data_IF_119082717447
#
_entry.id   IF_119082717447
#
_cell.length_a   1.000
_cell.length_b   1.000
_cell.length_c   1.000
_cell.angle_alpha   90.00
_cell.angle_beta   90.00
_cell.angle_gamma   90.00
#
_symmetry.space_group_name_H-M   'P 1'
#
loop_
_entity.id
_entity.type
_entity.pdbx_description
1 polymer ?
#
# COMPACT_ATOMS: atom_id res chain seq x y z
N UNK A 1 6.80 4.42 20.87
CA UNK A 1 7.50 3.99 21.32
C UNK A 1 7.68 3.29 22.99
N UNK A 2 7.33 2.40 23.57
CA UNK A 2 7.19 1.92 24.93
C UNK A 2 8.00 0.82 24.88
N UNK A 3 9.27 1.37 24.80
CA UNK A 3 10.10 -0.32 24.80
C UNK A 3 9.88 -0.74 26.76
N UNK A 4 10.92 -1.82 27.25
CA UNK A 4 11.09 -2.38 28.63
C UNK A 4 11.72 -1.66 29.32
N UNK A 5 12.78 -0.98 28.58
CA UNK A 5 14.09 -0.07 29.33
C UNK A 5 13.07 1.00 28.92
N UNK A 6 12.91 2.20 29.83
CA UNK A 6 11.91 3.26 30.21
C UNK A 6 12.13 4.54 29.11
N UNK A 7 12.68 4.03 27.80
CA UNK A 7 12.74 4.65 26.98
C UNK A 7 14.38 5.44 26.71
N UNK A 8 14.73 5.66 25.90
CA UNK A 8 15.86 6.50 25.22
C UNK A 8 15.47 8.01 25.85
N UNK A 9 14.59 8.80 26.08
CA UNK A 9 14.24 9.91 26.10
C UNK A 9 14.27 9.90 27.79
N UNK A 10 13.84 8.48 29.18
CA UNK A 10 14.06 8.68 30.28
C UNK A 10 15.26 8.79 31.04
N UNK A 11 16.48 8.24 29.80
CA UNK A 11 17.77 8.31 30.32
C UNK A 11 18.35 9.69 29.61
N UNK A 12 17.96 10.01 29.03
CA UNK A 12 18.45 11.66 28.82
C UNK A 12 17.93 12.58 29.79
N UNK A 13 16.51 12.58 29.53
CA UNK A 13 16.26 13.66 31.19
C UNK A 13 16.92 13.26 32.27
N UNK A 14 17.41 12.14 32.96
CA UNK A 14 18.15 11.60 33.99
C UNK A 14 19.56 11.90 34.21
N UNK A 15 20.15 12.20 33.16
CA UNK A 15 21.77 12.32 33.12
C UNK A 15 21.63 14.09 32.94
N UNK A 16 20.57 14.67 32.51
CA UNK A 16 20.56 15.88 32.09
C UNK A 16 18.93 16.47 32.37
N UNK A 17 18.87 17.07 33.50
CA UNK A 17 17.69 17.35 34.40
C UNK A 17 17.12 18.93 33.63
N UNK A 18 17.84 19.78 32.51
CA UNK A 18 17.51 20.66 31.73
C UNK A 18 16.94 20.51 30.35
N UNK A 19 17.22 18.83 29.85
CA UNK A 19 16.65 18.37 28.30
C UNK A 19 15.14 18.71 28.76
N UNK A 20 14.86 19.01 27.27
CA UNK A 20 13.39 19.30 27.09
C UNK A 20 13.32 18.64 25.51
N UNK A 21 12.54 17.69 25.99
CA UNK A 21 12.04 17.01 24.74
C UNK A 21 10.84 16.90 24.08
N UNK A 22 10.55 17.24 23.05
CA UNK A 22 9.89 17.81 21.70
C UNK A 22 9.43 16.29 20.86
N UNK A 23 8.13 16.19 20.86
CA UNK A 23 7.74 15.08 20.25
C UNK A 23 7.68 16.20 18.66
N UNK A 24 8.34 15.39 17.60
CA UNK A 24 7.59 15.66 16.17
C UNK A 24 6.63 15.79 16.04
N UNK A 25 6.43 16.65 15.24
CA UNK A 25 4.45 17.23 14.92
C UNK A 25 4.20 16.04 13.81
N UNK A 26 5.44 15.59 12.59
CA UNK A 26 5.02 14.72 11.68
C UNK A 26 4.40 13.38 12.72
N UNK A 27 5.65 13.09 13.22
CA UNK A 27 4.97 11.76 14.30
C UNK A 27 3.61 11.67 14.90
N UNK A 28 3.33 12.82 15.72
CA UNK A 28 1.93 12.85 16.03
C UNK A 28 0.63 12.87 15.50
N UNK A 29 1.03 13.34 14.52
CA UNK A 29 -0.11 13.26 13.21
C UNK A 29 0.14 12.06 12.46
N UNK A 30 1.09 11.82 12.59
CA UNK A 30 1.35 9.86 11.75
C UNK A 30 0.13 9.05 12.84
N UNK A 31 0.94 9.01 14.13
CA UNK A 31 0.58 8.41 15.60
C UNK A 31 -1.43 8.36 15.04
N UNK A 32 -2.05 9.88 15.50
CA UNK A 32 -2.85 9.77 15.41
C UNK A 32 -4.28 9.90 13.91
N UNK A 33 -3.62 9.59 13.05
CA UNK A 33 -4.39 9.37 11.84
C UNK A 33 -3.76 7.71 11.31
N UNK A 34 -2.93 7.08 12.26
CA UNK A 34 -3.30 5.44 12.41
C UNK A 34 -4.34 4.91 13.36
N UNK A 35 -4.37 5.85 14.58
CA UNK A 35 -5.53 5.29 15.50
C UNK A 35 -6.89 6.00 14.74
N UNK A 36 -7.36 6.81 14.01
CA UNK A 36 -8.34 7.33 13.92
C UNK A 36 -8.43 6.39 12.50
N UNK A 37 -8.07 5.97 11.81
CA UNK A 37 -8.32 4.83 10.85
C UNK A 37 -8.64 2.96 11.18
N UNK A 38 -7.73 3.00 12.46
CA UNK A 38 -8.33 1.64 12.96
C UNK A 38 -9.35 1.84 13.36
N UNK A 39 -10.12 2.78 13.69
CA UNK A 39 -11.64 2.59 14.58
C UNK A 39 -12.67 2.98 13.27
N UNK A 40 -12.31 3.52 11.91
CA UNK A 40 -13.08 3.39 11.19
C UNK A 40 -13.23 1.52 10.07
N UNK A 41 -14.26 1.39 10.20
CA UNK A 41 -14.57 0.00 9.63
C UNK A 41 -14.23 -0.08 8.00
N UNK A 42 -14.75 0.66 7.28
CA UNK A 42 -14.18 1.38 5.83
C UNK A 42 -13.11 1.37 5.72
N UNK A 43 -11.94 1.26 6.11
CA UNK A 43 -10.67 1.96 6.80
C UNK A 43 -10.11 0.26 6.61
N UNK A 44 -10.72 -0.25 7.93
CA UNK A 44 -10.26 -1.98 7.89
C UNK A 44 -10.58 -2.75 6.94
N UNK A 45 -11.92 -2.71 6.59
CA UNK A 45 -12.32 -3.61 5.12
C UNK A 45 -11.04 -3.22 4.29
N UNK A 46 -10.78 -1.91 3.45
CA UNK A 46 -9.79 -2.21 2.50
C UNK A 46 -8.25 -2.51 3.01
N UNK A 47 -7.89 -2.09 3.83
CA UNK A 47 -6.51 -2.52 4.23
C UNK A 47 -6.28 -4.32 4.46
N UNK A 48 -7.79 -4.98 4.70
CA UNK A 48 -7.57 -6.38 4.97
C UNK A 48 -7.89 -6.92 3.52
N UNK A 49 -8.99 -6.22 2.98
CA UNK A 49 -8.90 -6.34 1.35
C UNK A 49 -7.73 -6.43 0.63
N UNK A 50 -6.93 -5.36 0.60
CA UNK A 50 -5.63 -5.00 -0.06
C UNK A 50 -4.37 -6.37 0.91
N UNK A 51 -4.46 -6.40 1.71
CA UNK A 51 -3.94 -7.89 2.39
C UNK A 51 -3.70 -9.13 1.73
N UNK A 52 -5.68 -9.07 1.89
CA UNK A 52 -5.41 -10.25 0.70
C UNK A 52 -5.37 -10.57 -0.87
N UNK A 53 -5.23 -9.03 -1.90
CA UNK A 53 -5.11 -8.97 -2.74
C UNK A 53 -3.35 -9.39 -2.74
N UNK A 54 -2.04 -9.02 -2.07
CA UNK A 54 -0.90 -8.85 -1.80
C UNK A 54 -0.98 -10.14 -1.58
N UNK A 55 -1.68 -11.04 -0.77
CA UNK A 55 -1.11 -12.12 -0.80
C UNK A 55 -1.83 -13.21 -1.63
N UNK A 56 -2.70 -12.88 -2.49
CA UNK A 56 -3.36 -13.48 -3.77
C UNK A 56 -2.32 -13.58 -4.86
N UNK A 57 -1.90 -12.16 -5.10
CA UNK A 57 -0.86 -11.67 -6.26
C UNK A 57 0.56 -12.21 -5.66
N UNK A 58 1.01 -11.57 -4.47
CA UNK A 58 2.25 -11.74 -4.49
C UNK A 58 2.75 -12.94 -3.67
N UNK A 59 2.14 -14.19 -2.98
CA UNK A 59 2.23 -15.16 -2.46
C UNK A 59 3.31 -16.36 -3.14
N UNK A 60 3.42 -16.16 -4.41
CA UNK A 60 4.80 -16.71 -4.94
C UNK A 60 5.60 -15.72 -5.75
N UNK A 61 6.78 -16.72 -6.16
CA UNK A 61 7.51 -16.21 -7.41
C UNK A 61 6.92 -15.85 -8.61
N UNK A 62 6.31 -17.18 -8.65
CA UNK A 62 5.62 -17.30 -10.43
C UNK A 62 4.71 -16.46 -10.36
N UNK A 63 4.08 -15.82 -9.55
CA UNK A 63 2.77 -14.84 -9.68
C UNK A 63 2.97 -13.37 -9.39
N UNK A 64 4.36 -13.41 -8.94
CA UNK A 64 5.03 -11.84 -8.75
C UNK A 64 5.99 -11.94 -10.45
N UNK A 65 6.21 -12.73 -11.12
CA UNK A 65 7.13 -13.06 -12.37
C UNK A 65 5.43 -12.73 -13.26
N UNK A 66 4.43 -13.00 -13.49
CA UNK A 66 3.28 -12.95 -13.98
C UNK A 66 2.71 -11.34 -13.60
N UNK A 67 2.56 -10.84 -12.64
CA UNK A 67 2.19 -9.13 -12.54
C UNK A 67 3.42 -8.36 -12.99
N UNK A 68 4.63 -8.70 -13.20
CA UNK A 68 5.88 -7.73 -13.77
C UNK A 68 5.77 -8.27 -15.54
N UNK A 69 5.44 -9.02 -16.30
CA UNK A 69 5.19 -9.66 -16.85
C UNK A 69 3.74 -8.48 -17.19
N UNK A 70 2.74 -8.67 -16.90
CA UNK A 70 1.25 -8.02 -17.22
C UNK A 70 1.74 -6.45 -17.25
N UNK A 71 2.45 -5.73 -16.01
CA UNK A 71 3.12 -4.77 -16.18
C UNK A 71 3.56 -4.01 -17.62
N UNK A 72 4.51 -4.99 -17.77
CA UNK A 72 5.60 -5.00 -19.22
C UNK A 72 4.40 -4.64 -20.27
N UNK A 73 3.52 -5.42 -20.27
CA UNK A 73 2.96 -5.35 -21.42
C UNK A 73 1.53 -4.29 -21.81
N UNK A 74 1.01 -3.78 -20.53
CA UNK A 74 0.35 -2.53 -20.36
C UNK A 74 1.02 -1.69 -20.45
N UNK A 75 2.58 -1.49 -20.37
CA UNK A 75 3.64 -0.58 -20.55
C UNK A 75 3.96 -0.29 -22.01
N UNK A 76 3.70 -1.85 -22.95
CA UNK A 76 4.15 -1.67 -24.01
C UNK A 76 3.29 -1.27 -24.81
N UNK A 77 1.81 -1.17 -24.22
CA UNK A 77 0.19 -1.13 -25.06
C UNK A 77 0.20 0.51 -25.10
N UNK A 78 0.29 1.36 -23.50
CA UNK A 78 0.05 2.18 -23.88
C UNK A 78 1.30 3.16 -24.63
N UNK A 79 2.01 2.63 -25.13
CA UNK A 79 3.71 3.38 -25.19
C UNK A 79 2.87 3.51 -26.79
N UNK A 80 2.53 1.99 -27.38
CA UNK A 80 1.94 1.61 -28.41
C UNK A 80 1.07 3.05 -29.51
N UNK A 81 0.13 2.64 -28.02
CA UNK A 81 -1.30 3.72 -27.85
C UNK A 81 -0.78 5.11 -28.10
N UNK A 82 0.20 5.58 -27.75
CA UNK A 82 1.02 7.02 -27.81
C UNK A 82 0.26 7.90 -26.39
N UNK A 83 -0.10 7.18 -25.30
CA UNK A 83 -0.42 7.46 -24.01
C UNK A 83 0.52 8.08 -22.98
N UNK A 84 2.10 7.14 -23.29
CA UNK A 84 3.00 7.72 -22.24
C UNK A 84 3.98 8.09 -23.69
N UNK A 85 5.01 8.49 -23.10
CA UNK A 85 6.67 8.50 -23.51
C UNK A 85 7.27 7.75 -23.39
N UNK A 86 8.73 7.54 -23.91
CA UNK A 86 9.86 6.42 -23.62
C UNK A 86 10.94 7.55 -22.96
N UNK A 87 11.36 7.37 -22.24
CA UNK A 87 12.50 7.95 -21.36
C UNK A 87 13.08 7.70 -20.38
N UNK A 88 13.89 8.19 -20.22
CA UNK A 88 15.24 7.78 -18.89
C UNK A 88 14.87 8.02 -17.71
N UNK A 89 14.36 6.86 -17.02
CA UNK A 89 13.71 6.54 -15.43
C UNK A 89 11.94 6.59 -15.59
N UNK A 90 11.37 7.03 -16.90
CA UNK A 90 10.11 6.43 -16.87
C UNK A 90 9.54 5.29 -16.89
N UNK A 91 7.97 4.52 -16.76
CA UNK A 91 7.42 3.53 -16.65
C UNK A 91 8.41 2.38 -15.79
N UNK A 92 8.92 2.96 -15.30
CA UNK A 92 9.62 1.93 -14.07
C UNK A 92 8.77 0.79 -13.64
N UNK A 93 9.48 -0.29 -13.18
CA UNK A 93 8.77 -0.98 -12.80
C UNK A 93 8.51 -0.86 -11.12
N UNK A 94 6.59 -1.02 -10.89
CA UNK A 94 6.48 -0.46 -9.58
C UNK A 94 5.96 -1.95 -8.94
N UNK A 95 6.88 -1.85 -8.12
CA UNK A 95 6.85 -2.85 -6.57
C UNK A 95 5.35 -3.07 -5.50
N UNK A 96 4.36 -4.27 -5.52
CA UNK A 96 3.19 -4.71 -4.42
C UNK A 96 3.84 -4.95 -2.92
N UNK A 97 4.82 -3.69 -2.69
CA UNK A 97 5.33 -4.08 -1.29
C UNK A 97 4.55 -4.36 0.17
N UNK A 98 4.68 -5.18 1.04
CA UNK A 98 4.06 -5.40 2.58
C UNK A 98 3.86 -4.14 3.19
N UNK A 99 3.22 -2.84 3.60
CA UNK A 99 3.34 -2.09 4.39
C UNK A 99 3.50 -1.68 5.91
N UNK A 100 4.53 -1.36 5.99
CA UNK A 100 5.10 -1.51 7.42
C UNK A 100 3.76 -1.05 8.55
N UNK A 101 3.45 -1.77 9.02
CA UNK A 101 2.01 -1.53 10.76
C UNK A 101 2.37 -0.18 11.04
N UNK A 102 3.71 0.35 11.25
CA UNK A 102 4.27 1.78 11.92
C UNK A 102 4.47 2.81 11.27
N UNK A 103 4.64 3.36 9.44
CA UNK A 103 4.94 3.91 9.03
C UNK A 103 3.41 3.93 7.86
N UNK A 104 2.59 5.08 8.06
CA UNK A 104 1.71 5.25 6.65
C UNK A 104 2.39 5.70 5.65
N UNK A 105 3.44 6.11 5.40
CA UNK A 105 4.21 6.30 4.48
C UNK A 105 3.90 5.46 3.32
N UNK A 106 4.44 3.77 3.93
CA UNK A 106 4.45 2.63 3.24
C UNK A 106 2.76 2.17 2.76
N UNK A 107 1.58 2.50 3.49
CA UNK A 107 0.80 2.61 2.93
C UNK A 107 0.02 3.36 1.86
N UNK A 108 0.78 4.22 1.84
CA UNK A 108 0.81 5.56 0.74
C UNK A 108 1.32 4.74 -0.19
N UNK A 109 2.18 4.66 -0.11
CA UNK A 109 3.07 3.96 -1.47
C UNK A 109 2.31 2.93 -1.99
N UNK A 110 1.70 1.93 -1.19
CA UNK A 110 0.91 0.56 -1.90
C UNK A 110 -0.17 1.53 -2.34
N UNK A 111 -0.44 2.42 -2.07
CA UNK A 111 -1.94 2.58 -2.62
C UNK A 111 -2.05 3.13 -3.81
N UNK A 112 -0.82 3.93 -3.96
CA UNK A 112 -0.62 4.36 -5.35
C UNK A 112 -0.20 3.08 -6.22
N UNK A 113 0.75 2.53 -5.99
CA UNK A 113 1.23 1.28 -6.65
C UNK A 113 -0.24 0.30 -7.64
N UNK A 114 -0.74 0.55 -5.90
CA UNK A 114 -2.22 -0.64 -6.88
C UNK A 114 -3.09 -0.10 -7.49
N UNK A 115 -3.07 1.67 -7.58
CA UNK A 115 -4.08 2.18 -8.64
C UNK A 115 -3.56 2.34 -10.04
N UNK A 116 -1.92 2.44 -10.28
CA UNK A 116 -1.50 2.38 -11.14
C UNK A 116 -1.46 0.98 -11.76
N UNK A 117 -1.05 -0.13 -11.02
CA UNK A 117 -1.68 -1.37 -11.36
C UNK A 117 -2.40 -2.17 -11.60
N UNK A 118 -3.58 -1.29 -11.03
CA UNK A 118 -5.01 -1.86 -11.27
C UNK A 118 -5.34 -2.78 -12.12
N UNK A 119 -5.33 -2.58 -14.03
CA UNK A 119 -5.29 -3.50 -14.70
C UNK A 119 -4.47 -4.57 -14.60
N UNK A 120 -3.06 -4.80 -14.41
CA UNK A 120 -2.00 -5.78 -13.94
C UNK A 120 -2.78 -7.05 -13.07
N UNK A 121 -3.30 -6.59 -11.82
CA UNK A 121 -3.95 -6.72 -10.70
C UNK A 121 -5.21 -7.75 -11.08
N UNK A 122 -5.99 -6.99 -11.60
CA UNK A 122 -6.84 -8.14 -12.35
C UNK A 122 -6.23 -9.09 -13.10
N UNK A 123 -5.73 -8.51 -14.11
CA UNK A 123 -5.58 -9.82 -15.00
C UNK A 123 -4.20 -11.05 -14.54
N UNK A 124 -3.97 -10.87 -13.48
CA UNK A 124 -2.94 -11.66 -12.18
C UNK A 124 -3.84 -12.40 -11.69
N UNK A 125 -4.91 -11.89 -10.92
CA UNK A 125 -6.21 -12.36 -10.57
C UNK A 125 -6.65 -13.42 -11.37
N UNK A 126 -7.40 -12.90 -12.55
CA UNK A 126 -8.21 -13.60 -13.03
C UNK A 126 -7.44 -14.93 -14.10
N UNK A 127 -6.23 -14.56 -14.30
CA UNK A 127 -5.00 -15.81 -14.51
C UNK A 127 -5.24 -16.86 -13.53
N UNK A 128 -5.10 -16.48 -12.33
CA UNK A 128 -5.65 -17.51 -11.08
C UNK A 128 -6.53 -18.18 -10.98
N UNK A 129 -7.54 -17.22 -11.17
CA UNK A 129 -9.01 -17.99 -10.97
C UNK A 129 -8.72 -18.83 -12.34
N UNK A 130 -8.58 -18.76 -13.69
CA UNK A 130 -8.45 -19.68 -14.67
C UNK A 130 -8.00 -21.08 -14.55
N UNK A 131 -6.30 -20.58 -13.83
CA UNK A 131 -5.50 -21.42 -13.92
C UNK A 131 -5.21 -21.86 -11.98
N UNK A 132 -5.77 -22.30 -11.06
CA UNK A 132 -6.00 -22.27 -9.84
C UNK A 132 -4.33 -23.34 -9.56
N UNK A 133 -3.08 -22.70 -9.03
CA UNK A 133 -2.44 -23.73 -8.65
C UNK A 133 -2.42 -24.59 -7.34
N UNK A 134 -4.15 -24.01 -6.27
CA UNK A 134 -4.45 -24.85 -5.16
C UNK A 134 -6.22 -24.73 -5.51
N UNK A 135 -6.59 -25.64 -4.70
CA UNK A 135 -8.18 -25.71 -5.10
C UNK A 135 -8.66 -24.15 -4.18
N UNK A 136 -7.80 -23.63 -2.89
CA UNK A 136 -8.53 -22.55 -2.41
C UNK A 136 -7.98 -21.48 -3.04
N UNK A 137 -7.11 -21.27 -3.83
CA UNK A 137 -6.60 -20.08 -4.82
C UNK A 137 -7.85 -19.09 -5.52
N UNK A 138 -8.57 -20.67 -6.12
CA UNK A 138 -9.57 -20.20 -7.26
C UNK A 138 -10.89 -19.24 -6.34
N UNK A 139 -11.12 -19.65 -5.00
CA UNK A 139 -11.50 -18.96 -4.50
C UNK A 139 -11.35 -17.67 -3.93
N UNK A 140 -10.33 -18.00 -3.33
CA UNK A 140 -9.51 -16.31 -3.06
C UNK A 140 -9.24 -15.34 -3.99
N UNK A 141 -9.25 -15.63 -5.40
CA UNK A 141 -8.90 -14.70 -6.88
C UNK A 141 -10.34 -14.64 -6.67
N UNK A 142 -11.30 -15.01 -7.03
CA UNK A 142 -12.86 -15.04 -6.80
C UNK A 142 -13.02 -13.64 -6.18
N UNK A 143 -13.24 -13.91 -4.71
CA UNK A 143 -13.79 -12.91 -3.74
C UNK A 143 -13.10 -11.66 -3.96
N UNK A 144 -11.77 -11.55 -3.99
CA UNK A 144 -10.68 -10.44 -4.06
C UNK A 144 -11.18 -10.08 -5.82
N UNK A 145 -11.03 -10.67 -6.41
CA UNK A 145 -11.06 -9.90 -7.87
C UNK A 145 -12.43 -9.24 -7.92
N UNK A 146 -13.75 -9.63 -7.21
CA UNK A 146 -15.06 -9.22 -7.26
C UNK A 146 -14.93 -7.87 -6.55
N UNK A 147 -14.44 -7.88 -5.28
CA UNK A 147 -14.17 -7.07 -4.56
C UNK A 147 -13.04 -5.85 -5.40
N UNK A 148 -12.00 -6.19 -5.80
CA UNK A 148 -11.15 -4.64 -6.58
C UNK A 148 -12.25 -4.54 -7.99
N UNK A 149 -12.92 -4.82 -8.39
CA UNK A 149 -13.94 -3.77 -9.60
C UNK A 149 -14.91 -3.44 -8.94
N UNK A 150 -15.20 -3.25 -7.63
CA UNK A 150 -16.26 -3.33 -6.82
C UNK A 150 -16.00 -1.52 -7.17
N UNK A 151 -17.61 -0.75 -6.78
CA UNK A 151 -17.67 0.65 -6.79
C UNK A 151 -16.88 1.52 -5.52
N UNK A 152 -16.98 0.44 -4.67
CA UNK A 152 -16.18 1.06 -2.91
C UNK A 152 -15.30 0.78 -2.66
N UNK A 153 -14.57 -0.39 -3.73
CA UNK A 153 -12.97 -0.36 -3.81
C UNK A 153 -12.63 0.95 -4.23
N UNK A 154 -12.82 1.14 -5.73
CA UNK A 154 -12.32 2.30 -6.20
C UNK A 154 -12.34 3.20 -5.26
N UNK A 155 -13.78 3.63 -5.19
CA UNK A 155 -13.82 4.36 -4.10
C UNK A 155 -13.51 5.46 -3.13
N UNK A 156 -13.01 3.81 -2.13
CA UNK A 156 -12.25 3.99 -0.54
C UNK A 156 -10.70 4.14 -1.44
N UNK A 157 -9.95 3.22 -2.16
CA UNK A 157 -8.29 3.56 -2.78
C UNK A 157 -8.30 4.74 -3.22
N UNK A 158 -9.52 5.49 -4.04
CA UNK A 158 -8.83 7.00 -4.09
C UNK A 158 -9.41 8.10 -3.23
N UNK A 159 -10.17 7.69 -2.34
CA UNK A 159 -10.43 8.18 -0.96
C UNK A 159 -9.20 8.75 -0.11
N UNK A 160 -8.61 7.40 0.70
CA UNK A 160 -7.53 7.51 0.83
C UNK A 160 -6.53 7.77 0.26
N UNK A 161 -6.21 7.82 -1.03
CA UNK A 161 -4.77 8.00 -1.54
C UNK A 161 -5.10 10.14 -1.37
N UNK A 162 -6.06 10.33 -1.40
CA UNK A 162 -6.64 12.00 -1.26
C UNK A 162 -6.03 12.26 -0.08
N UNK A 163 -6.79 11.65 0.92
CA UNK A 163 -6.51 11.87 2.27
C UNK A 163 -4.50 11.49 2.93
N UNK A 164 -4.30 10.44 2.48
CA UNK A 164 -2.77 10.02 2.64
C UNK A 164 -1.70 11.38 1.28
N UNK A 165 -2.02 11.71 0.69
CA UNK A 165 -1.58 12.87 0.13
C UNK A 165 -1.77 14.37 0.70
N UNK A 166 -2.67 14.41 1.61
CA UNK A 166 -2.38 15.67 2.02
C UNK A 166 -1.89 15.86 3.40
N UNK A 167 -2.23 14.31 4.31
CA UNK A 167 -1.36 14.16 5.24
C UNK A 167 0.13 14.00 4.95
N UNK A 168 0.81 13.76 4.19
CA UNK A 168 2.26 13.47 3.69
C UNK A 168 2.53 14.76 3.08
N UNK A 169 1.93 15.67 2.69
CA UNK A 169 2.53 16.99 2.00
C UNK A 169 2.40 17.93 3.68
N UNK A 170 1.59 17.84 4.73
CA UNK A 170 1.68 17.87 5.83
C UNK A 170 3.24 17.43 6.74
N UNK A 171 3.37 15.60 6.62
CA UNK A 171 4.17 15.10 7.30
C UNK A 171 5.90 16.00 6.60
N UNK A 172 5.77 16.16 5.21
CA UNK A 172 7.12 16.67 4.86
C UNK A 172 7.16 18.22 5.16
N UNK A 173 6.05 18.95 5.83
CA UNK A 173 6.53 20.51 6.10
C UNK A 173 6.72 20.92 7.34
N UNK A 174 6.31 19.68 8.29
CA UNK A 174 6.19 19.51 9.77
C UNK A 174 7.96 18.59 10.37
#
# INVERSE_FOLDING_TARGET
MKGDSNGLKTLIMNETKSAYYIHCFAHQLQLTLVAVSKKNVDCGWLFELLSAMLNVVGGSCKRQEMLNESQTQLVAKEFEDGEIESGKGLNQQLGLGRPSDTRWGSHYKLLLNVIVLHPAICEVIDMIFENPPNSDDRAKADRVGAALVSFDFIFMVHLMKKIFGVANQLNIAL
#
